data_IF_537101685468
#
_entry.id   IF_537101685468
#
_cell.length_a   1.000
_cell.length_b   1.000
_cell.length_c   1.000
_cell.angle_alpha   90.00
_cell.angle_beta   90.00
_cell.angle_gamma   90.00
#
_symmetry.space_group_name_H-M   'P 1'
#
loop_
_entity.id
_entity.type
_entity.pdbx_description
1 polymer ?
#
# COMPACT_ATOMS: atom_id res chain seq x y z
N UNK A 1 -11.35 1.17 -4.89
CA UNK A 1 -10.77 2.21 -4.13
C UNK A 1 -11.79 3.37 -3.22
N UNK A 2 -10.94 3.74 -1.40
CA UNK A 2 -12.06 4.52 -0.74
C UNK A 2 -11.13 6.07 -0.71
N UNK A 3 -11.49 6.88 -1.04
CA UNK A 3 -10.77 8.10 -1.15
C UNK A 3 -12.01 8.96 -0.02
N UNK A 4 -12.29 8.77 0.73
CA UNK A 4 -13.71 9.69 1.65
C UNK A 4 -12.83 11.40 1.74
N UNK A 5 -13.92 12.13 1.26
CA UNK A 5 -14.09 13.80 0.79
C UNK A 5 -14.03 14.51 2.49
N UNK A 6 -14.47 14.26 3.19
CA UNK A 6 -14.64 15.02 4.36
C UNK A 6 -14.50 13.85 5.78
N UNK A 7 -13.53 14.60 6.23
CA UNK A 7 -12.55 14.27 7.43
C UNK A 7 -12.72 15.04 8.61
N UNK A 8 -12.94 14.42 9.55
CA UNK A 8 -12.83 15.36 11.27
C UNK A 8 -12.09 14.58 11.90
N UNK A 9 -11.49 15.05 13.14
CA UNK A 9 -11.00 14.99 13.99
C UNK A 9 -11.68 15.16 15.51
N UNK A 10 -11.49 14.38 16.41
CA UNK A 10 -11.99 14.48 17.83
C UNK A 10 -10.85 14.41 18.74
N UNK A 11 -10.52 15.02 19.68
CA UNK A 11 -9.53 14.91 20.52
C UNK A 11 -10.39 14.94 22.11
N UNK A 12 -10.14 14.19 22.47
CA UNK A 12 -10.54 14.44 24.61
C UNK A 12 -9.36 13.67 25.52
N UNK A 13 -9.56 13.92 26.27
CA UNK A 13 -8.92 13.53 27.65
C UNK A 13 -9.79 12.40 28.23
N UNK A 14 -8.79 11.37 28.66
CA UNK A 14 -9.42 10.85 29.32
C UNK A 14 -8.19 10.18 30.44
N UNK A 15 -8.71 9.00 31.45
CA UNK A 15 -8.12 8.88 32.82
C UNK A 15 -8.28 7.36 32.61
N UNK A 16 -6.84 6.65 32.41
CA UNK A 16 -7.02 4.67 32.60
C UNK A 16 -7.09 4.41 34.28
N UNK A 17 -7.67 3.11 34.26
CA UNK A 17 -7.63 2.87 35.52
C UNK A 17 -6.10 2.79 36.11
N UNK A 18 -5.24 2.56 35.66
CA UNK A 18 -3.83 2.32 36.13
C UNK A 18 -3.52 3.69 36.35
N UNK A 19 -4.76 5.17 36.27
CA UNK A 19 -3.79 6.87 36.64
C UNK A 19 -3.02 7.04 35.40
N UNK A 20 -2.62 8.27 35.73
CA UNK A 20 -2.92 9.73 34.65
C UNK A 20 -3.90 9.84 33.90
N UNK A 21 -3.45 11.11 33.12
CA UNK A 21 -4.13 11.65 31.76
C UNK A 21 -3.69 11.29 30.84
N UNK A 22 -4.42 10.74 29.84
CA UNK A 22 -4.32 10.95 28.45
C UNK A 22 -4.72 12.00 27.48
N UNK A 23 -4.15 12.43 26.61
CA UNK A 23 -4.94 12.62 25.50
C UNK A 23 -4.96 11.83 24.24
N UNK A 24 -6.46 11.22 23.91
CA UNK A 24 -6.87 10.88 23.33
C UNK A 24 -7.03 11.61 21.47
N UNK A 25 -6.86 11.20 20.56
CA UNK A 25 -7.45 11.26 19.54
C UNK A 25 -7.71 10.63 18.09
N UNK A 26 -8.90 10.52 17.45
CA UNK A 26 -9.43 9.54 16.61
C UNK A 26 -9.76 10.64 15.34
N UNK A 27 -9.68 9.93 14.05
CA UNK A 27 -9.93 10.62 12.99
C UNK A 27 -11.26 9.85 12.42
N UNK A 28 -12.14 10.43 11.78
CA UNK A 28 -13.28 9.50 11.55
C UNK A 28 -13.87 10.47 10.00
N UNK A 29 -14.35 9.84 9.13
CA UNK A 29 -14.94 10.92 7.37
C UNK A 29 -16.03 10.48 7.20
N UNK A 30 -16.82 11.14 6.12
CA UNK A 30 -17.94 10.54 5.59
C UNK A 30 -17.71 10.99 3.73
N UNK A 31 -18.34 10.19 3.30
CA UNK A 31 -18.48 10.64 1.68
C UNK A 31 -19.76 11.54 1.47
N UNK A 32 -20.79 12.44 2.51
CA UNK A 32 -21.75 13.21 2.14
C UNK A 32 -21.08 14.64 2.41
N UNK A 33 -20.68 14.67 3.94
CA UNK A 33 -20.44 16.12 4.29
C UNK A 33 -19.81 16.23 5.68
N UNK A 34 -18.86 17.29 6.10
CA UNK A 34 -18.49 17.39 7.09
C UNK A 34 -19.24 17.42 8.64
N UNK A 35 -20.33 17.55 8.52
CA UNK A 35 -21.32 17.52 9.75
C UNK A 35 -21.51 15.97 10.36
N UNK A 36 -21.47 15.42 9.52
CA UNK A 36 -21.40 13.43 9.16
C UNK A 36 -19.94 13.22 10.00
N UNK A 37 -19.04 13.63 9.70
CA UNK A 37 -17.69 13.25 9.65
C UNK A 37 -17.17 13.70 11.04
N UNK A 38 -17.67 14.69 11.37
CA UNK A 38 -17.86 15.55 12.93
C UNK A 38 -18.67 14.59 14.27
N UNK A 39 -19.69 14.35 13.68
CA UNK A 39 -20.81 13.00 14.05
C UNK A 39 -20.17 11.86 14.89
N UNK A 40 -19.47 11.65 13.81
CA UNK A 40 -18.84 10.05 13.82
C UNK A 40 -17.01 10.37 14.42
N UNK A 41 -16.72 11.26 14.24
CA UNK A 41 -15.35 10.97 15.28
C UNK A 41 -16.04 11.64 16.74
N UNK A 42 -16.77 12.22 17.53
CA UNK A 42 -17.36 12.66 18.16
C UNK A 42 -18.01 10.92 19.30
N UNK A 43 -18.40 10.67 18.01
CA UNK A 43 -19.27 9.22 19.03
C UNK A 43 -17.92 8.87 19.20
N UNK A 44 -17.13 8.00 18.09
CA UNK A 44 -16.22 7.45 18.33
C UNK A 44 -14.72 7.98 19.73
N UNK A 45 -14.89 8.79 19.65
CA UNK A 45 -14.26 9.27 20.83
C UNK A 45 -14.69 9.13 22.28
N UNK A 46 -16.01 9.63 21.90
CA UNK A 46 -16.55 8.87 23.31
C UNK A 46 -16.42 7.55 23.84
N UNK A 47 -16.70 6.51 22.40
CA UNK A 47 -16.30 5.30 22.86
C UNK A 47 -15.06 4.62 23.09
N UNK A 48 -14.21 5.39 22.80
CA UNK A 48 -12.47 5.60 23.23
C UNK A 48 -12.30 5.85 24.35
N UNK A 49 -12.60 6.97 24.63
CA UNK A 49 -12.61 7.48 26.92
C UNK A 49 -12.95 6.46 27.06
N UNK A 50 -14.79 5.68 26.76
CA UNK A 50 -15.37 5.08 27.64
C UNK A 50 -14.62 3.70 27.58
N UNK A 51 -13.62 3.33 26.71
CA UNK A 51 -12.82 2.07 26.63
C UNK A 51 -11.83 2.08 27.39
N UNK A 52 -10.79 3.48 27.51
CA UNK A 52 -9.72 3.48 28.04
C UNK A 52 -10.25 4.06 29.57
N UNK A 53 -11.00 4.46 30.17
CA UNK A 53 -11.32 4.60 31.32
C UNK A 53 -11.46 3.54 32.11
N UNK A 54 -12.14 2.50 31.57
CA UNK A 54 -12.23 1.01 32.00
C UNK A 54 -11.71 0.50 32.17
N UNK A 55 -11.32 0.02 30.54
CA UNK A 55 -10.02 -1.37 30.59
C UNK A 55 -8.45 -0.78 30.02
N UNK A 56 -8.28 0.54 29.94
CA UNK A 56 -7.16 1.09 29.62
C UNK A 56 -6.96 1.20 28.29
N UNK A 57 -5.72 1.62 28.21
CA UNK A 57 -4.95 1.78 26.78
C UNK A 57 -5.15 0.55 25.56
N UNK A 58 -5.84 0.51 24.43
CA UNK A 58 -6.05 -0.52 23.22
C UNK A 58 -4.34 -0.61 23.21
N UNK A 59 -3.89 -2.29 22.91
CA UNK A 59 -2.23 -2.45 22.53
C UNK A 59 -2.15 -1.97 21.24
N UNK A 60 -0.88 -1.87 20.88
CA UNK A 60 -0.39 -1.36 19.85
C UNK A 60 -0.56 -2.27 18.79
N UNK A 61 -1.09 -2.36 18.01
CA UNK A 61 -1.56 -3.05 16.36
C UNK A 61 -0.10 -2.33 15.35
N UNK A 62 0.35 -3.01 14.70
CA UNK A 62 0.68 -2.08 13.53
C UNK A 62 0.43 -2.14 12.06
N UNK A 63 1.39 -1.01 11.53
CA UNK A 63 0.96 -0.85 10.08
C UNK A 63 -0.73 -1.14 9.89
N UNK A 64 -1.26 -0.17 10.14
CA UNK A 64 -2.98 0.37 9.36
C UNK A 64 -3.19 0.71 8.44
N UNK A 65 -2.74 0.23 7.07
CA UNK A 65 -2.91 0.72 5.94
C UNK A 65 -4.20 0.02 5.13
N UNK A 66 -4.39 -1.31 5.62
CA UNK A 66 -5.93 -1.92 5.45
C UNK A 66 -7.20 -1.65 5.69
N UNK A 67 -7.05 -1.14 7.04
CA UNK A 67 -8.49 -1.35 7.91
C UNK A 67 -9.13 -0.05 7.71
N UNK A 68 -9.04 1.13 7.34
CA UNK A 68 -9.25 2.35 7.04
C UNK A 68 -9.38 3.22 5.83
N UNK A 69 -9.94 4.05 5.47
CA UNK A 69 -9.54 5.01 4.22
C UNK A 69 -8.42 6.04 4.12
N UNK A 70 -7.81 5.76 3.45
CA UNK A 70 -6.55 6.90 3.16
C UNK A 70 -6.92 8.10 3.49
N UNK A 71 -6.57 8.95 4.39
CA UNK A 71 -6.72 10.44 4.68
C UNK A 71 -5.33 11.23 3.72
N UNK A 72 -5.80 11.20 2.38
CA UNK A 72 -5.00 11.85 1.45
C UNK A 72 -6.00 13.18 0.57
N UNK A 73 -5.15 14.12 0.38
CA UNK A 73 -5.42 14.84 -0.36
C UNK A 73 -6.19 14.72 -2.04
N UNK A 74 -7.15 14.67 -2.52
CA UNK A 74 -7.15 14.23 -3.94
C UNK A 74 -6.91 15.46 -4.81
N UNK A 75 -5.56 15.60 -5.96
CA UNK A 75 -4.98 16.42 -6.46
C UNK A 75 -5.88 16.63 -7.84
N UNK A 76 -6.18 14.44 -8.81
CA UNK A 76 -6.81 14.96 -10.12
C UNK A 76 -7.24 13.96 -9.81
N UNK A 77 -8.40 13.34 -10.92
CA UNK A 77 -9.62 12.95 -10.79
C UNK A 77 -9.29 12.86 -12.60
N UNK A 78 -9.41 11.31 -12.81
CA UNK A 78 -8.79 10.68 -14.10
C UNK A 78 -10.39 9.81 -14.53
N UNK A 79 -11.32 10.03 -15.54
CA UNK A 79 -12.34 9.65 -15.55
C UNK A 79 -13.28 9.18 -14.90
N UNK A 80 -14.49 8.45 -14.77
CA UNK A 80 -15.62 8.50 -13.61
C UNK A 80 -15.75 7.31 -13.17
N UNK A 81 -15.94 6.85 -11.64
CA UNK A 81 -15.61 5.99 -10.68
C UNK A 81 -15.84 4.51 -11.31
N UNK A 82 -17.59 4.91 -12.39
CA UNK A 82 -17.54 3.66 -12.69
C UNK A 82 -17.25 3.13 -14.30
N UNK A 83 -16.12 3.86 -14.40
CA UNK A 83 -15.41 3.42 -15.61
C UNK A 83 -13.91 2.63 -15.61
N UNK A 84 -13.94 1.29 -15.97
CA UNK A 84 -12.38 0.84 -16.02
C UNK A 84 -10.93 1.56 -16.07
N UNK A 85 -11.08 2.76 -16.39
CA UNK A 85 -9.97 3.58 -16.41
C UNK A 85 -9.81 4.84 -15.12
N UNK A 86 -10.92 4.35 -14.32
CA UNK A 86 -10.98 5.68 -12.95
C UNK A 86 -9.87 5.75 -12.71
N UNK A 87 -8.97 6.51 -12.21
CA UNK A 87 -7.76 6.61 -11.47
C UNK A 87 -8.03 8.19 -10.53
N UNK A 88 -7.37 8.41 -9.76
CA UNK A 88 -6.63 9.39 -8.95
C UNK A 88 -5.45 9.48 -8.48
N UNK A 89 -5.06 11.09 -8.35
CA UNK A 89 -3.76 11.31 -8.16
C UNK A 89 -3.66 11.87 -6.61
N UNK A 90 -3.04 11.47 -5.70
CA UNK A 90 -3.18 11.84 -3.93
C UNK A 90 -1.93 12.08 -3.55
N UNK A 91 -2.10 13.38 -2.70
CA UNK A 91 -0.95 13.65 -1.86
C UNK A 91 -1.22 13.06 -0.50
N UNK A 92 -0.02 12.18 -0.54
CA UNK A 92 0.26 11.35 1.30
C UNK A 92 0.57 12.35 2.24
N UNK A 93 1.16 11.86 3.54
CA UNK A 93 1.63 12.51 4.30
C UNK A 93 3.28 13.16 4.23
N UNK A 94 3.24 12.41 3.08
CA UNK A 94 4.99 12.55 2.67
C UNK A 94 5.17 13.77 2.36
N UNK A 95 3.94 14.47 1.66
CA UNK A 95 3.51 15.12 0.49
C UNK A 95 4.48 14.91 -1.22
N UNK A 96 4.09 13.03 -1.29
CA UNK A 96 4.42 12.93 -2.52
C UNK A 96 3.22 12.62 -3.33
N UNK A 97 2.98 12.77 -4.66
CA UNK A 97 2.33 12.69 -5.60
C UNK A 97 1.83 11.01 -6.23
N UNK A 98 0.91 10.57 -5.63
CA UNK A 98 0.55 9.08 -5.92
C UNK A 98 -0.62 8.49 -6.72
N UNK A 99 -0.45 8.16 -7.18
CA UNK A 99 -1.19 7.38 -8.21
C UNK A 99 -2.23 6.12 -8.30
N UNK A 100 -3.38 6.32 -7.75
CA UNK A 100 -4.10 5.29 -7.26
C UNK A 100 -5.09 5.00 -8.62
N UNK A 101 -4.99 3.74 -9.45
CA UNK A 101 -6.04 3.19 -10.38
C UNK A 101 -6.53 2.14 -9.87
N UNK A 102 -7.96 2.09 -10.19
CA UNK A 102 -8.69 0.68 -9.64
C UNK A 102 -8.62 -0.34 -10.20
N UNK A 103 -8.13 -0.62 -11.40
CA UNK A 103 -8.28 -1.57 -12.70
C UNK A 103 -7.11 -1.54 -13.12
N UNK A 104 -5.40 -0.97 -12.63
CA UNK A 104 -4.45 -0.96 -13.34
C UNK A 104 -3.50 -1.97 -12.48
N UNK A 105 -3.38 -3.04 -13.80
CA UNK A 105 -2.17 -3.98 -12.78
C UNK A 105 -1.14 -3.16 -12.33
N UNK A 106 -0.64 -2.47 -11.19
CA UNK A 106 0.87 -3.40 -11.10
C UNK A 106 1.49 -4.10 -10.47
N UNK A 107 2.83 -4.77 -10.85
CA UNK A 107 3.51 -5.69 -10.17
C UNK A 107 4.57 -5.05 -9.61
N UNK A 108 4.97 -5.17 -8.23
CA UNK A 108 6.05 -5.13 -7.76
C UNK A 108 7.25 -5.95 -7.35
N UNK A 109 8.62 -5.99 -7.94
CA UNK A 109 9.12 -6.89 -7.94
C UNK A 109 10.21 -6.32 -7.13
N UNK A 110 10.84 -6.84 -6.24
CA UNK A 110 11.79 -6.54 -5.64
C UNK A 110 12.78 -7.02 -5.42
N UNK A 111 14.12 -6.52 -5.39
CA UNK A 111 15.16 -7.55 -5.64
C UNK A 111 15.96 -8.05 -4.46
N UNK A 112 16.31 -9.12 -4.02
CA UNK A 112 16.68 -9.63 -3.64
C UNK A 112 18.13 -9.00 -2.78
N UNK A 113 18.56 -8.34 -1.61
CA UNK A 113 19.53 -7.83 -1.38
C UNK A 113 20.47 -8.68 -0.90
N UNK A 114 21.68 -9.10 -1.53
CA UNK A 114 23.32 -9.90 -1.59
C UNK A 114 23.13 -10.30 -0.19
N UNK A 115 23.39 -11.41 0.37
CA UNK A 115 23.68 -11.73 1.68
C UNK A 115 24.94 -10.66 1.92
N UNK A 116 25.11 -10.08 3.01
CA UNK A 116 25.72 -9.23 3.53
C UNK A 116 26.76 -10.53 3.89
N UNK A 117 28.57 -10.49 3.07
CA UNK A 117 29.24 -11.10 3.17
C UNK A 117 30.29 -11.65 4.61
N UNK A 118 28.98 -12.68 5.18
CA UNK A 118 30.04 -12.83 6.98
C UNK A 118 31.64 -12.88 7.25
N UNK A 119 32.09 -12.16 8.06
CA UNK A 119 33.49 -12.44 8.09
C UNK A 119 34.54 -12.86 8.43
N UNK A 120 33.93 -14.35 8.31
CA UNK A 120 34.70 -15.47 7.73
C UNK A 120 34.66 -16.05 6.30
N UNK A 121 33.59 -15.62 5.81
CA UNK A 121 33.76 -15.86 4.14
C UNK A 121 34.72 -15.31 3.61
N UNK A 122 35.71 -14.15 3.49
CA UNK A 122 36.47 -13.43 3.25
C UNK A 122 37.84 -13.96 3.50
N UNK A 123 37.89 -15.47 3.90
CA UNK A 123 39.29 -16.23 4.46
C UNK A 123 39.27 -17.29 3.21
N UNK A 124 37.92 -17.87 3.05
CA UNK A 124 38.40 -18.82 2.22
C UNK A 124 37.35 -19.07 0.95
N UNK A 125 37.61 -17.92 0.15
CA UNK A 125 36.46 -17.51 -1.25
C UNK A 125 37.26 -18.26 -2.35
N UNK A 126 36.66 -19.51 -2.91
CA UNK A 126 37.07 -19.86 -3.82
C UNK A 126 35.45 -18.98 -5.09
N UNK A 127 36.24 -18.23 -6.22
CA UNK A 127 35.22 -17.23 -6.84
C UNK A 127 33.90 -18.58 -7.16
N UNK A 128 32.36 -18.03 -6.85
CA UNK A 128 31.40 -18.74 -6.97
C UNK A 128 31.09 -17.65 -8.31
N UNK A 129 30.34 -18.05 -9.37
CA UNK A 129 30.33 -17.87 -10.64
C UNK A 129 29.50 -16.41 -9.68
N UNK A 130 29.26 -15.13 -10.68
CA UNK A 130 28.77 -13.99 -10.27
C UNK A 130 27.24 -14.21 -10.57
N UNK A 131 26.34 -14.41 -9.68
CA UNK A 131 25.15 -14.19 -9.90
C UNK A 131 24.79 -13.30 -11.04
N UNK A 132 23.19 -13.37 -11.41
CA UNK A 132 23.34 -12.94 -12.62
C UNK A 132 22.51 -11.33 -11.80
N UNK A 133 22.60 -10.48 -12.87
CA UNK A 133 22.04 -9.06 -12.27
C UNK A 133 21.00 -9.40 -11.90
N UNK A 134 20.23 -8.85 -10.91
CA UNK A 134 18.40 -9.06 -10.65
C UNK A 134 17.90 -8.10 -11.28
N UNK A 135 18.26 -7.09 -11.79
CA UNK A 135 17.69 -6.36 -13.00
C UNK A 135 17.40 -6.95 -14.45
N UNK A 136 18.51 -7.63 -14.57
CA UNK A 136 18.72 -8.01 -16.11
C UNK A 136 17.68 -9.09 -15.95
N UNK A 137 17.58 -10.28 -14.45
CA UNK A 137 16.60 -11.45 -14.70
C UNK A 137 15.30 -11.04 -14.24
N UNK A 138 14.76 -10.11 -13.88
CA UNK A 138 13.62 -9.65 -13.61
C UNK A 138 13.34 -9.07 -15.33
N UNK A 139 13.92 -8.80 -15.62
CA UNK A 139 13.20 -7.73 -17.38
C UNK A 139 13.50 -9.09 -18.15
N UNK A 140 14.11 -9.76 -18.15
CA UNK A 140 14.00 -11.42 -18.85
C UNK A 140 12.33 -11.95 -18.80
N UNK A 141 12.36 -12.20 -17.18
CA UNK A 141 11.50 -12.82 -16.68
C UNK A 141 9.60 -11.92 -17.77
N UNK A 142 9.74 -10.71 -17.18
CA UNK A 142 8.83 -9.94 -17.91
C UNK A 142 8.76 -10.01 -19.29
N UNK A 143 9.66 -10.10 -19.92
CA UNK A 143 9.96 -9.93 -21.32
C UNK A 143 9.38 -11.87 -22.23
N UNK A 144 9.77 -12.68 -21.22
CA UNK A 144 9.61 -14.09 -21.59
C UNK A 144 7.66 -14.52 -21.49
N UNK A 145 7.26 -13.67 -20.87
CA UNK A 145 6.17 -13.62 -19.98
C UNK A 145 5.68 -12.57 -21.58
N UNK A 146 5.88 -11.71 -21.70
CA UNK A 146 5.38 -10.91 -22.79
C UNK A 146 5.22 -11.77 -24.57
N UNK A 147 6.30 -12.75 -24.57
CA UNK A 147 6.36 -13.60 -25.51
C UNK A 147 5.88 -14.70 -25.44
N UNK A 148 5.10 -15.40 -24.52
CA UNK A 148 4.16 -16.12 -24.16
C UNK A 148 3.01 -15.70 -24.41
N UNK A 149 2.62 -14.44 -24.24
CA UNK A 149 1.35 -13.84 -24.50
C UNK A 149 1.30 -13.01 -24.95
N UNK A 150 1.16 -12.56 -26.38
CA UNK A 150 1.45 -11.00 -27.28
C UNK A 150 0.64 -10.03 -26.84
N UNK A 151 -0.48 -10.27 -26.51
CA UNK A 151 -1.88 -9.66 -25.86
C UNK A 151 -0.52 -8.35 -25.09
N UNK A 152 0.02 -9.21 -24.29
CA UNK A 152 0.45 -8.10 -23.00
C UNK A 152 1.58 -7.45 -23.46
N UNK A 153 1.14 -5.84 -22.58
CA UNK A 153 2.26 -4.85 -23.31
C UNK A 153 2.82 -4.60 -21.35
N UNK A 154 3.67 -4.10 -21.50
CA UNK A 154 4.43 -3.71 -19.67
C UNK A 154 5.21 -2.48 -20.30
N UNK A 155 4.89 -1.65 -19.36
CA UNK A 155 6.30 -0.45 -18.78
C UNK A 155 6.73 -1.04 -17.67
N UNK A 156 8.25 -0.95 -17.57
CA UNK A 156 8.83 -1.18 -16.48
C UNK A 156 9.24 0.17 -16.35
N UNK A 157 9.73 0.46 -14.64
CA UNK A 157 10.20 1.35 -13.54
C UNK A 157 11.21 1.01 -12.82
N UNK A 158 12.30 1.91 -12.83
CA UNK A 158 13.74 1.25 -12.14
C UNK A 158 12.71 1.98 -10.32
N UNK A 159 12.74 1.33 -10.06
CA UNK A 159 12.41 1.90 -7.45
C UNK A 159 13.77 1.34 -7.30
N UNK A 160 14.02 1.85 -6.02
CA UNK A 160 15.12 1.66 -5.08
C UNK A 160 15.70 0.83 -4.94
N UNK A 161 14.25 -0.19 -4.46
CA UNK A 161 14.51 -2.05 -4.09
C UNK A 161 14.41 -2.46 -5.53
N UNK A 162 13.87 -2.09 -6.73
CA UNK A 162 13.58 -3.54 -7.72
C UNK A 162 13.06 -2.98 -8.95
N UNK A 163 12.04 -3.54 -9.37
CA UNK A 163 11.19 -2.96 -10.62
C UNK A 163 9.59 -3.01 -10.07
N UNK A 164 8.83 -1.73 -10.66
CA UNK A 164 7.34 -1.96 -10.87
C UNK A 164 7.18 -1.84 -12.35
N UNK A 165 6.05 -2.75 -12.62
CA UNK A 165 5.61 -3.09 -14.01
C UNK A 165 4.40 -2.79 -13.87
N UNK A 166 3.66 -1.97 -15.09
CA UNK A 166 2.21 -1.61 -15.36
C UNK A 166 1.84 -2.49 -16.47
N UNK A 167 0.96 -2.86 -16.78
CA UNK A 167 0.08 -3.60 -17.88
C UNK A 167 -0.22 -2.52 -18.20
N UNK A 168 0.10 -2.16 -19.68
CA UNK A 168 -0.36 -1.23 -20.17
C UNK A 168 -1.67 -1.63 -21.69
N UNK A 169 -2.52 -2.85 -21.53
CA UNK A 169 -3.09 -3.70 -22.94
C UNK A 169 -4.39 -3.94 -22.41
N UNK A 170 -4.73 -4.21 -21.12
CA UNK A 170 -6.29 -4.19 -20.24
C UNK A 170 -6.79 -3.58 -19.02
N UNK A 171 -7.80 -3.54 -18.53
CA UNK A 171 -7.72 -3.45 -17.38
C UNK A 171 -7.83 -4.87 -16.60
N UNK A 172 -7.58 -5.24 -15.11
CA UNK A 172 -7.76 -6.16 -14.40
C UNK A 172 -8.26 -5.97 -12.91
N UNK A 173 -9.43 -6.77 -12.56
CA UNK A 173 -9.37 -6.45 -11.68
C UNK A 173 -8.64 -7.50 -10.85
N UNK A 174 -8.36 -6.53 -9.22
CA UNK A 174 -7.84 -6.70 -8.34
C UNK A 174 -7.68 -8.70 -7.46
N UNK A 175 -8.68 -9.30 -7.49
CA UNK A 175 -8.73 -10.16 -7.34
C UNK A 175 -8.91 -11.27 -8.46
N UNK A 176 -8.45 -10.64 -9.49
CA UNK A 176 -8.60 -11.67 -11.01
C UNK A 176 -7.64 -13.00 -10.39
N UNK A 177 -7.96 -14.35 -11.21
CA UNK A 177 -6.92 -15.10 -11.42
C UNK A 177 -5.96 -14.85 -12.15
N UNK A 178 -6.07 -14.17 -13.40
CA UNK A 178 -5.15 -13.35 -14.46
C UNK A 178 -3.62 -12.54 -13.37
N UNK A 179 -4.75 -11.66 -12.74
CA UNK A 179 -3.86 -10.86 -11.80
C UNK A 179 -2.28 -11.23 -10.91
N UNK A 180 -3.05 -12.69 -10.49
CA UNK A 180 -2.44 -13.30 -9.77
C UNK A 180 -1.45 -14.59 -10.46
N UNK A 181 -1.91 -14.83 -11.45
CA UNK A 181 -1.20 -15.69 -12.29
C UNK A 181 0.22 -14.49 -12.36
N UNK A 182 0.04 -13.12 -13.14
CA UNK A 182 0.88 -12.67 -13.34
C UNK A 182 1.90 -12.78 -12.20
N UNK A 183 1.47 -12.14 -10.99
CA UNK A 183 2.32 -11.47 -9.61
C UNK A 183 2.78 -12.97 -9.49
N UNK A 184 2.61 -14.23 -9.65
CA UNK A 184 2.81 -15.37 -9.11
C UNK A 184 4.74 -15.35 -10.34
N UNK A 185 4.04 -15.43 -11.87
CA UNK A 185 4.95 -15.76 -12.90
C UNK A 185 6.41 -14.19 -12.86
N UNK A 186 5.70 -12.96 -12.54
CA UNK A 186 6.82 -11.80 -12.33
C UNK A 186 7.78 -12.12 -10.69
N UNK A 187 7.17 -12.76 -9.82
CA UNK A 187 7.55 -12.42 -8.67
C UNK A 187 7.47 -11.27 -7.84
N UNK A 188 6.26 -10.95 -7.83
CA UNK A 188 5.52 -10.32 -7.05
C UNK A 188 5.64 -9.65 -5.36
N UNK A 189 6.37 -9.00 -4.68
CA UNK A 189 6.30 -9.10 -3.31
C UNK A 189 5.24 -9.84 -2.88
N UNK A 190 5.53 -10.50 -1.83
CA UNK A 190 4.73 -11.27 -1.02
C UNK A 190 3.23 -10.46 0.19
N UNK A 191 3.84 -9.25 0.45
CA UNK A 191 3.13 -8.43 0.98
C UNK A 191 2.39 -7.61 0.51
N UNK A 192 2.42 -7.23 -0.99
CA UNK A 192 1.70 -6.79 -2.26
C UNK A 192 0.32 -7.78 -2.51
N UNK A 193 0.75 -8.90 -2.26
CA UNK A 193 0.27 -9.63 -2.72
C UNK A 193 -1.19 -9.71 -2.10
N UNK A 194 -1.27 -9.51 -0.69
CA UNK A 194 -1.85 -9.43 0.59
C UNK A 194 -3.14 -8.16 0.60
N UNK A 195 -2.84 -7.02 -0.10
CA UNK A 195 -3.55 -5.87 -0.05
C UNK A 195 -4.49 -6.74 -1.59
#
# INVERSE_FOLDING_TARGET
MNFPQFWAKEEAEAQPPKGGRVLLACWRWSESNLAEAQAAAKEAIAHLVSRVTSQGLPPKHGYSYADRPLREEILHRFGSEDQPGYALVTRNAWGCEVMNAARLLFVDVDFEEPPKPGVFGRLFGKASPAAPDPLESALQKTELWAKSDPAWGWRAYRTRGGLRLIATHDFFEPDSPTARDAFEALGADPLYRKL
#
